data_IF_460575546484
#
_entry.id   IF_460575546484
#
_cell.length_a   1.000
_cell.length_b   1.000
_cell.length_c   1.000
_cell.angle_alpha   90.00
_cell.angle_beta   90.00
_cell.angle_gamma   90.00
#
_symmetry.space_group_name_H-M   'P 1'
#
loop_
_entity.id
_entity.type
_entity.pdbx_description
1 polymer ?
#
# COMPACT_ATOMS: atom_id res chain seq x y z
N UNK A 1 -21.60 -7.78 52.79
CA UNK A 1 -20.68 -7.11 54.19
C UNK A 1 -19.77 -7.37 53.46
N UNK A 2 -18.59 -6.61 53.45
CA UNK A 2 -17.28 -7.03 52.75
C UNK A 2 -16.54 -7.18 54.13
N UNK A 3 -15.24 -7.15 54.39
CA UNK A 3 -14.22 -7.94 54.01
C UNK A 3 -12.97 -9.01 54.27
N UNK A 4 -12.25 -9.27 53.64
CA UNK A 4 -10.86 -9.29 54.72
C UNK A 4 -9.37 -9.01 53.48
N UNK A 5 -8.85 -7.64 54.09
CA UNK A 5 -7.38 -7.43 53.03
C UNK A 5 -6.29 -7.99 53.68
N UNK A 6 -5.66 -8.36 52.79
CA UNK A 6 -4.12 -7.99 53.83
C UNK A 6 -3.33 -7.44 52.68
N UNK A 7 -2.69 -6.06 53.06
CA UNK A 7 -1.83 -5.54 52.05
C UNK A 7 -0.19 -5.73 52.82
N UNK A 8 0.61 -5.50 52.14
CA UNK A 8 2.38 -5.53 52.39
C UNK A 8 3.37 -4.91 51.43
N UNK A 9 3.32 -3.09 51.22
CA UNK A 9 4.34 -3.20 50.42
C UNK A 9 5.40 -3.44 51.19
N UNK A 10 6.86 -3.24 50.15
CA UNK A 10 8.05 -2.44 50.85
C UNK A 10 9.36 -2.48 49.30
N UNK A 11 9.00 -1.28 49.02
CA UNK A 11 10.19 -0.87 48.27
C UNK A 11 11.30 -1.15 47.64
N UNK A 12 11.63 -0.44 46.69
CA UNK A 12 12.65 0.03 45.20
C UNK A 12 14.03 0.01 45.32
N UNK A 13 14.96 -0.59 44.78
CA UNK A 13 16.08 0.20 44.17
C UNK A 13 16.59 -0.51 43.61
N UNK A 14 17.16 0.13 42.47
CA UNK A 14 18.55 1.00 41.48
C UNK A 14 19.65 0.25 40.94
N UNK A 15 19.86 0.12 39.87
CA UNK A 15 21.15 -0.19 39.44
C UNK A 15 22.50 -0.82 39.43
N UNK A 16 23.27 -1.22 38.62
CA UNK A 16 23.50 -0.69 37.09
C UNK A 16 25.18 -1.63 36.70
N UNK A 17 25.21 -2.32 35.79
CA UNK A 17 26.53 -2.33 34.69
C UNK A 17 27.63 -3.14 35.08
N UNK A 18 28.94 -4.03 34.75
CA UNK A 18 28.91 -4.20 33.12
C UNK A 18 30.48 -5.33 33.39
N UNK A 19 30.89 -6.30 32.42
CA UNK A 19 31.99 -6.49 31.95
C UNK A 19 32.19 -6.33 30.18
N UNK A 20 33.05 -5.02 29.84
CA UNK A 20 33.47 -5.04 28.45
C UNK A 20 34.16 -5.32 28.21
N UNK A 21 34.33 -5.36 26.58
CA UNK A 21 35.30 -5.69 25.61
C UNK A 21 35.89 -6.88 24.90
N UNK A 22 36.77 -7.12 23.45
CA UNK A 22 36.47 -6.03 22.70
C UNK A 22 36.34 -6.78 21.11
N UNK A 23 35.80 -6.95 20.12
CA UNK A 23 36.30 -6.64 18.99
C UNK A 23 35.78 -5.66 18.02
N UNK A 24 35.98 -4.45 17.51
CA UNK A 24 35.51 -3.31 17.32
C UNK A 24 35.71 -3.66 15.13
N UNK A 25 34.86 -3.77 14.69
CA UNK A 25 34.71 -3.30 13.52
C UNK A 25 33.51 -2.26 12.93
N UNK A 26 33.74 -1.07 12.49
CA UNK A 26 32.98 -0.25 11.85
C UNK A 26 32.76 -0.73 10.57
N UNK A 27 31.66 -0.26 9.86
CA UNK A 27 30.99 -0.08 8.61
C UNK A 27 29.71 0.72 8.84
N UNK A 28 30.57 2.22 8.51
CA UNK A 28 29.62 3.02 8.04
C UNK A 28 28.97 2.96 7.38
N UNK A 29 27.58 2.67 7.44
CA UNK A 29 26.39 2.66 6.42
C UNK A 29 25.32 3.04 7.32
N UNK A 30 24.71 4.00 7.07
CA UNK A 30 23.40 4.28 7.52
C UNK A 30 22.34 3.65 6.66
N UNK A 31 22.17 2.46 6.74
CA UNK A 31 20.76 2.06 6.48
C UNK A 31 19.64 3.37 7.14
N UNK A 32 19.40 3.75 6.38
CA UNK A 32 17.82 4.30 6.80
C UNK A 32 17.63 3.01 6.39
N UNK A 33 16.51 2.65 7.27
CA UNK A 33 15.76 1.39 7.05
C UNK A 33 14.58 1.79 6.23
N UNK A 34 14.55 0.81 5.02
CA UNK A 34 13.31 1.66 3.70
C UNK A 34 12.05 1.74 4.95
N UNK A 35 12.11 2.92 4.94
CA UNK A 35 10.52 3.90 5.78
C UNK A 35 9.36 3.02 4.91
N UNK A 36 9.01 2.01 6.09
CA UNK A 36 8.04 1.41 5.90
C UNK A 36 6.54 2.08 5.71
N UNK A 37 6.26 3.15 4.91
CA UNK A 37 5.61 3.91 4.03
C UNK A 37 4.90 4.07 3.09
N UNK A 38 3.31 4.04 3.61
CA UNK A 38 2.31 4.15 2.24
C UNK A 38 2.46 5.44 1.99
N UNK A 39 1.98 6.09 1.08
CA UNK A 39 1.33 7.43 0.52
C UNK A 39 0.01 7.29 0.01
N UNK A 40 -0.71 7.94 0.35
CA UNK A 40 -2.45 7.91 0.13
C UNK A 40 -2.88 9.68 -0.42
N UNK A 41 -3.54 9.11 -1.51
CA UNK A 41 -4.39 10.65 -2.12
C UNK A 41 -5.70 10.37 -2.09
N UNK A 42 -6.40 11.62 -1.88
CA UNK A 42 -7.98 11.73 -1.76
C UNK A 42 -8.07 13.16 -2.57
N UNK A 43 -9.34 13.46 -2.99
CA UNK A 43 -10.50 14.83 -3.31
C UNK A 43 -10.20 15.13 -1.87
N UNK A 44 -10.59 16.40 -1.54
CA UNK A 44 -10.33 17.27 -0.33
C UNK A 44 -11.90 17.36 -0.38
N UNK A 45 -12.85 16.62 0.64
CA UNK A 45 -14.27 17.87 0.71
C UNK A 45 -15.03 18.73 0.22
N UNK A 46 -16.09 18.82 -0.11
CA UNK A 46 -16.71 19.96 -0.48
C UNK A 46 -16.98 20.97 0.73
N UNK A 47 -17.36 20.38 2.08
CA UNK A 47 -17.62 21.12 3.09
C UNK A 47 -17.17 22.03 3.68
N UNK A 48 -17.37 23.20 4.28
CA UNK A 48 -15.93 24.30 4.71
C UNK A 48 -15.69 24.68 5.56
N UNK A 49 -16.15 23.35 6.70
CA UNK A 49 -16.17 23.10 8.19
C UNK A 49 -15.46 21.86 8.57
N UNK A 50 -14.60 21.56 7.50
CA UNK A 50 -13.17 20.52 7.39
C UNK A 50 -12.16 21.12 8.62
N UNK A 51 -11.73 20.74 9.75
CA UNK A 51 -10.39 20.78 10.25
C UNK A 51 -9.36 19.45 9.99
N UNK A 52 -9.65 18.78 9.51
CA UNK A 52 -8.65 17.84 9.19
C UNK A 52 -9.30 16.33 8.50
N UNK A 53 -8.15 15.79 8.10
CA UNK A 53 -8.07 14.01 8.42
C UNK A 53 -7.85 13.13 9.31
N UNK A 54 -7.75 12.01 9.26
CA UNK A 54 -7.03 11.16 9.89
C UNK A 54 -7.71 9.45 8.96
N UNK A 55 -6.61 8.72 9.51
CA UNK A 55 -6.07 7.76 8.58
C UNK A 55 -6.16 6.64 9.68
N UNK A 56 -7.24 5.22 9.46
CA UNK A 56 -6.99 4.45 10.64
C UNK A 56 -6.85 3.23 9.60
N UNK A 57 -5.88 2.00 9.86
CA UNK A 57 -5.90 1.17 9.83
C UNK A 57 -5.53 -0.47 10.72
N UNK A 58 -5.34 -1.62 9.95
CA UNK A 58 -5.15 -2.45 10.65
C UNK A 58 -5.03 -3.38 9.26
N UNK A 59 -5.07 -4.83 9.90
CA UNK A 59 -4.40 -6.47 9.06
C UNK A 59 -5.97 -6.97 8.65
N UNK A 60 -7.14 -6.43 9.18
CA UNK A 60 -8.42 -7.32 9.03
C UNK A 60 -9.40 -6.31 7.56
N UNK A 61 -9.60 -7.01 6.48
CA UNK A 61 -10.41 -6.25 6.18
C UNK A 61 -11.86 -5.92 6.74
N UNK A 62 -12.16 -4.27 6.43
CA UNK A 62 -13.85 -4.18 6.85
C UNK A 62 -13.56 -3.97 8.58
N UNK A 63 -12.36 -4.04 9.15
CA UNK A 63 -12.11 -3.75 10.31
C UNK A 63 -12.00 -5.19 11.12
N UNK A 64 -11.45 -4.97 12.57
CA UNK A 64 -11.18 -3.52 13.24
C UNK A 64 -9.93 -2.88 12.42
N UNK A 65 -10.14 -1.47 12.92
CA UNK A 65 -8.74 -0.97 12.61
C UNK A 65 -7.87 -0.63 13.76
N UNK A 66 -7.08 -0.71 14.43
CA UNK A 66 -7.04 -0.77 15.42
C UNK A 66 -5.69 0.37 16.08
N UNK A 67 -5.24 0.91 14.52
CA UNK A 67 -3.93 2.19 14.33
C UNK A 67 -4.51 3.50 13.55
N UNK A 68 -4.07 4.21 13.98
CA UNK A 68 -4.55 5.62 13.54
C UNK A 68 -3.66 7.22 13.09
N UNK A 69 -3.80 7.46 12.30
CA UNK A 69 -2.71 8.51 11.93
C UNK A 69 -3.91 10.08 11.74
N UNK A 70 -3.66 10.87 12.83
CA UNK A 70 -4.34 12.01 12.10
C UNK A 70 -3.11 13.09 11.12
N UNK A 71 -3.71 12.97 9.94
CA UNK A 71 -3.25 13.77 9.03
C UNK A 71 -3.50 15.61 8.92
N UNK A 72 -4.14 15.90 9.86
CA UNK A 72 -4.49 17.46 9.80
C UNK A 72 -5.51 17.80 8.37
N UNK A 73 -5.07 19.59 8.53
CA UNK A 73 -5.58 19.54 6.96
C UNK A 73 -4.67 20.67 6.17
N UNK A 74 -3.65 19.62 5.17
CA UNK A 74 -2.47 20.10 4.76
C UNK A 74 -2.90 20.66 3.26
N UNK A 75 -3.75 21.07 2.76
CA UNK A 75 -4.43 21.94 1.58
C UNK A 75 -4.13 20.91 0.31
N UNK A 76 -4.89 21.14 -0.66
CA UNK A 76 -5.08 20.20 -1.64
C UNK A 76 -3.89 20.71 -2.61
N UNK A 77 -2.98 19.74 -3.41
CA UNK A 77 -1.47 20.06 -3.76
C UNK A 77 -2.13 19.13 -5.51
N UNK A 78 -2.25 20.65 -6.53
CA UNK A 78 -3.04 19.72 -7.86
C UNK A 78 -5.00 19.54 -7.55
N UNK A 79 -5.39 19.56 -6.59
CA UNK A 79 -6.99 19.35 -6.46
C UNK A 79 -6.77 18.16 -5.29
N UNK A 80 -5.58 17.63 -5.16
CA UNK A 80 -5.67 16.25 -4.25
C UNK A 80 -5.13 16.66 -2.91
N UNK A 81 -5.67 15.80 -1.30
CA UNK A 81 -4.80 15.94 -0.36
C UNK A 81 -3.82 14.83 -0.50
N UNK A 82 -2.68 14.73 0.42
CA UNK A 82 -1.76 13.69 0.19
C UNK A 82 -1.36 13.28 2.09
N UNK A 83 -0.96 12.23 1.58
CA UNK A 83 -0.49 11.87 3.50
C UNK A 83 0.25 10.70 3.07
N UNK A 84 1.11 10.48 4.16
CA UNK A 84 2.45 9.17 3.91
C UNK A 84 2.21 8.99 5.33
N UNK A 85 1.78 7.53 5.42
CA UNK A 85 1.84 6.76 6.74
C UNK A 85 2.75 5.89 6.99
N UNK A 86 3.44 5.68 8.11
CA UNK A 86 4.28 4.69 8.47
C UNK A 86 3.65 3.69 9.16
N UNK A 87 3.61 2.43 8.49
CA UNK A 87 2.81 1.66 9.03
C UNK A 87 4.14 0.77 9.98
N UNK A 88 3.70 -0.55 10.85
CA UNK A 88 4.40 -0.94 11.80
C UNK A 88 5.30 -2.02 11.29
N UNK A 89 5.57 -2.74 10.43
CA UNK A 89 6.10 -3.78 9.68
C UNK A 89 5.85 -3.55 8.54
N UNK A 90 7.05 -3.58 7.47
CA UNK A 90 7.27 -3.29 6.02
C UNK A 90 6.82 -4.89 5.91
N UNK A 91 6.17 -5.17 4.40
CA UNK A 91 5.88 -6.19 3.66
C UNK A 91 4.62 -6.76 4.25
N UNK A 92 3.65 -6.55 5.44
CA UNK A 92 2.51 -6.90 6.08
C UNK A 92 1.42 -6.46 5.28
N UNK A 93 0.38 -6.99 4.73
CA UNK A 93 -0.86 -6.55 4.60
C UNK A 93 -1.60 -5.59 5.38
N UNK A 94 -1.71 -4.11 5.17
CA UNK A 94 -2.44 -3.63 6.17
C UNK A 94 -3.99 -2.76 5.04
N UNK A 95 -5.08 -2.74 6.01
CA UNK A 95 -6.30 -2.31 5.05
C UNK A 95 -6.43 -0.90 5.93
N UNK A 96 -6.38 0.22 5.01
CA UNK A 96 -6.81 2.03 5.12
C UNK A 96 -8.15 2.19 4.89
N UNK A 97 -8.47 3.00 5.96
CA UNK A 97 -9.48 4.01 6.17
C UNK A 97 -9.13 5.14 6.38
N UNK A 98 -9.66 6.45 5.50
CA UNK A 98 -9.79 7.81 5.53
C UNK A 98 -11.46 8.18 6.64
N UNK A 99 -11.22 9.06 7.62
CA UNK A 99 -12.47 9.82 8.03
C UNK A 99 -12.02 11.26 7.67
N UNK A 100 -12.91 12.38 7.20
CA UNK A 100 -13.26 13.64 7.51
C UNK A 100 -13.66 14.10 9.10
N UNK A 101 -12.68 15.02 9.49
CA UNK A 101 -13.22 15.43 10.94
C UNK A 101 -13.46 16.90 10.86
N UNK A 102 -14.48 17.22 11.15
CA UNK A 102 -15.07 18.46 11.20
C UNK A 102 -13.92 19.30 12.48
N UNK A 103 -14.96 20.76 12.64
CA UNK A 103 -14.25 21.97 13.79
C UNK A 103 -14.75 21.08 15.06
N UNK A 104 -16.24 21.09 15.08
CA UNK A 104 -16.23 19.96 16.21
C UNK A 104 -15.19 18.80 17.19
N UNK A 105 -14.43 18.22 16.26
CA UNK A 105 -13.90 17.16 16.31
C UNK A 105 -15.00 15.66 15.80
N UNK A 106 -16.00 16.32 15.36
CA UNK A 106 -16.96 14.88 14.86
C UNK A 106 -16.24 14.46 13.85
N UNK A 107 -15.74 12.74 13.39
CA UNK A 107 -15.41 12.11 12.34
C UNK A 107 -16.97 12.07 11.75
N UNK A 108 -16.87 11.76 9.98
CA UNK A 108 -17.32 10.96 9.20
C UNK A 108 -17.19 9.44 9.04
N UNK A 109 -18.58 8.81 8.61
CA UNK A 109 -18.14 7.76 7.86
C UNK A 109 -16.74 6.96 7.54
N UNK A 110 -15.97 5.90 7.55
CA UNK A 110 -14.88 5.61 7.11
C UNK A 110 -15.23 5.27 5.62
N UNK A 111 -14.50 6.03 4.89
CA UNK A 111 -14.13 5.85 3.64
C UNK A 111 -14.14 4.28 2.76
N UNK A 112 -14.14 3.49 1.39
CA UNK A 112 -13.97 2.50 0.69
C UNK A 112 -12.68 2.14 1.55
N UNK A 113 -12.25 0.92 1.74
CA UNK A 113 -10.79 0.33 2.49
C UNK A 113 -10.24 0.35 0.91
N UNK A 114 -9.15 0.56 1.82
CA UNK A 114 -7.70 1.01 0.59
C UNK A 114 -6.62 -0.64 1.02
N UNK A 115 -6.36 -1.24 -0.14
CA UNK A 115 -5.25 -2.32 0.18
C UNK A 115 -4.39 -2.02 -0.92
N UNK A 116 -3.38 -1.69 -0.68
CA UNK A 116 -2.02 -1.06 -1.91
C UNK A 116 -1.20 -2.05 -2.28
N UNK A 117 -1.64 -3.35 -2.36
CA UNK A 117 -1.11 -4.46 -3.19
C UNK A 117 -1.20 -4.79 -3.88
N UNK A 118 -1.09 -5.45 -5.24
CA UNK A 118 -1.45 -6.46 -6.28
C UNK A 118 -1.05 -7.94 -5.90
N UNK A 119 -1.98 -8.85 -6.18
CA UNK A 119 -0.84 -10.26 -5.75
C UNK A 119 -0.53 -10.99 -7.20
N UNK A 120 0.24 -11.50 -7.13
CA UNK A 120 0.98 -12.29 -8.29
C UNK A 120 1.00 -13.46 -8.09
N UNK A 121 0.09 -14.47 -8.28
CA UNK A 121 -0.56 -15.76 -7.68
C UNK A 121 0.59 -16.64 -7.92
N UNK A 122 1.26 -18.10 -7.92
CA UNK A 122 1.78 -19.03 -8.52
C UNK A 122 1.12 -19.43 -9.75
N UNK A 123 -0.19 -19.16 -9.83
CA UNK A 123 -0.54 -19.42 -11.86
C UNK A 123 -0.29 -18.10 -12.56
N UNK A 124 0.43 -17.13 -12.03
CA UNK A 124 0.85 -16.20 -12.88
C UNK A 124 -0.60 -15.28 -12.98
N UNK A 125 -1.56 -15.22 -12.75
CA UNK A 125 -2.50 -14.44 -12.65
C UNK A 125 -1.85 -12.85 -12.05
N UNK A 126 -2.68 -11.98 -12.46
CA UNK A 126 -2.82 -10.33 -11.61
C UNK A 126 -3.94 -9.82 -12.00
N UNK A 127 -4.62 -9.02 -10.86
CA UNK A 127 -5.67 -8.24 -10.75
C UNK A 127 -5.33 -6.59 -10.46
N UNK A 128 -5.54 -5.85 -11.55
CA UNK A 128 -4.87 -4.50 -11.09
C UNK A 128 -6.56 -3.70 -10.54
N UNK A 129 -6.91 -3.64 -9.28
CA UNK A 129 -8.39 -3.16 -8.92
C UNK A 129 -8.50 -1.85 -9.50
N UNK A 130 -7.10 -0.87 -9.45
CA UNK A 130 -7.40 0.40 -10.06
C UNK A 130 -5.77 0.39 -11.00
N UNK A 131 -6.98 0.88 -12.38
CA UNK A 131 -5.68 1.38 -13.29
C UNK A 131 -6.25 2.31 -14.29
N UNK A 132 -5.51 3.40 -14.41
CA UNK A 132 -5.84 4.73 -15.24
C UNK A 132 -4.84 4.55 -16.57
N UNK A 133 -6.06 4.18 -17.68
CA UNK A 133 -5.74 4.56 -19.16
C UNK A 133 -5.78 5.56 -19.39
N UNK A 134 -4.52 6.71 -19.39
CA UNK A 134 -4.37 8.20 -20.65
C UNK A 134 -4.64 7.69 -21.69
N UNK A 135 -5.55 8.75 -22.21
CA UNK A 135 -6.10 8.89 -23.50
C UNK A 135 -6.02 10.53 -24.20
N UNK A 136 -6.61 10.30 -25.15
CA UNK A 136 -6.61 11.62 -26.27
C UNK A 136 -7.46 12.87 -25.59
N UNK A 137 -8.87 11.26 -25.20
CA UNK A 137 -10.07 11.86 -25.12
C UNK A 137 -10.75 12.17 -23.23
N UNK A 138 -9.41 11.61 -22.84
CA UNK A 138 -9.82 12.10 -21.07
C UNK A 138 -9.11 10.32 -20.49
N UNK A 139 -8.33 10.75 -19.64
CA UNK A 139 -7.83 9.76 -18.60
C UNK A 139 -9.35 8.62 -18.12
N UNK A 140 -9.38 7.23 -18.56
CA UNK A 140 -9.91 6.53 -18.40
C UNK A 140 -9.87 5.30 -16.81
N UNK A 141 -10.56 5.56 -16.05
CA UNK A 141 -10.30 4.50 -14.95
C UNK A 141 -10.67 3.06 -14.95
N UNK A 142 -10.23 2.31 -14.81
CA UNK A 142 -10.44 0.78 -14.99
C UNK A 142 -10.24 -0.36 -13.92
N UNK A 143 -10.81 -1.50 -13.87
CA UNK A 143 -9.74 -2.43 -13.13
C UNK A 143 -9.45 -3.19 -14.47
N UNK A 144 -8.80 -4.00 -14.84
CA UNK A 144 -8.06 -4.99 -15.53
C UNK A 144 -7.76 -6.65 -14.53
N UNK A 145 -7.73 -7.50 -15.40
CA UNK A 145 -7.09 -8.50 -15.12
C UNK A 145 -6.55 -9.49 -16.51
N UNK A 146 -5.36 -9.65 -15.76
CA UNK A 146 -4.12 -10.22 -16.43
C UNK A 146 -3.95 -11.57 -16.59
N UNK A 147 -4.11 -12.33 -17.24
CA UNK A 147 -3.54 -13.65 -17.03
C UNK A 147 -2.47 -14.26 -17.62
N UNK A 148 -1.82 -15.15 -16.90
CA UNK A 148 -0.68 -15.93 -17.80
C UNK A 148 -1.21 -16.11 -19.20
N UNK A 149 -0.17 -16.10 -19.87
CA UNK A 149 -0.14 -16.91 -21.99
C UNK A 149 0.75 -17.81 -21.60
N UNK A 150 2.11 -17.29 -21.13
CA UNK A 150 3.17 -18.10 -21.49
C UNK A 150 4.22 -17.84 -21.34
N UNK A 151 5.30 -17.87 -22.14
CA UNK A 151 6.62 -17.35 -22.03
C UNK A 151 6.88 -16.87 -23.82
N UNK A 152 7.76 -16.05 -23.47
CA UNK A 152 8.53 -15.49 -25.11
C UNK A 152 9.54 -14.85 -24.80
N UNK A 153 10.52 -15.50 -25.17
CA UNK A 153 12.64 -15.21 -25.30
C UNK A 153 12.84 -15.44 -23.92
N UNK A 154 12.19 -16.10 -23.05
CA UNK A 154 12.72 -16.14 -21.74
C UNK A 154 12.07 -15.72 -20.53
N UNK A 155 11.35 -13.95 -21.26
CA UNK A 155 10.33 -13.61 -20.35
C UNK A 155 8.90 -13.85 -20.09
N UNK A 156 8.10 -14.30 -18.90
CA UNK A 156 6.89 -14.21 -18.58
C UNK A 156 5.90 -13.24 -19.68
N UNK A 157 4.89 -13.53 -19.84
CA UNK A 157 3.86 -12.50 -20.88
C UNK A 157 2.58 -13.24 -19.95
N UNK A 158 1.83 -11.93 -20.25
CA UNK A 158 0.36 -12.08 -19.82
C UNK A 158 -0.49 -11.28 -20.81
N UNK A 159 -1.72 -11.87 -20.63
CA UNK A 159 -2.98 -11.21 -22.02
C UNK A 159 -3.81 -10.48 -21.29
N UNK A 160 -4.72 -9.41 -21.04
CA UNK A 160 -5.58 -8.67 -20.62
C UNK A 160 -6.87 -9.51 -21.00
N UNK A 161 -7.23 -10.03 -20.07
CA UNK A 161 -8.24 -10.91 -19.79
C UNK A 161 -9.17 -10.34 -19.27
N UNK A 162 -9.68 -9.49 -18.86
CA UNK A 162 -10.66 -8.57 -18.71
C UNK A 162 -10.86 -7.40 -18.35
N UNK A 163 -11.30 -6.50 -18.75
CA UNK A 163 -11.76 -5.37 -17.68
C UNK A 163 -12.94 -4.77 -17.55
N UNK A 164 -13.24 -3.30 -17.05
CA UNK A 164 -13.74 -2.70 -16.62
C UNK A 164 -13.73 -1.53 -16.21
N UNK A 165 -14.92 -1.15 -16.52
CA UNK A 165 -14.77 0.88 -15.85
C UNK A 165 -14.81 1.10 -14.14
N UNK A 166 -13.95 1.83 -14.07
CA UNK A 166 -13.92 2.37 -12.60
C UNK A 166 -14.43 3.69 -11.91
N UNK A 167 -15.31 3.50 -10.67
CA UNK A 167 -15.71 4.70 -10.42
C UNK A 167 -15.13 5.10 -9.30
N UNK A 168 -13.62 4.75 -8.33
CA UNK A 168 -13.31 5.10 -7.13
C UNK A 168 -12.03 4.77 -7.75
N UNK A 169 -10.72 6.05 -6.69
CA UNK A 169 -9.45 6.29 -7.05
C UNK A 169 -8.61 6.05 -6.05
N UNK A 170 -8.27 4.65 -5.63
CA UNK A 170 -7.32 3.97 -4.65
C UNK A 170 -5.83 4.93 -5.22
N UNK A 171 -4.50 4.83 -5.24
CA UNK A 171 -3.24 4.96 -5.78
C UNK A 171 -3.50 4.01 -6.91
N UNK A 172 -3.75 4.53 -7.91
CA UNK A 172 -4.01 3.86 -9.22
C UNK A 172 -2.81 3.17 -10.11
N UNK A 173 -2.53 2.21 -10.83
CA UNK A 173 -1.40 1.97 -11.92
C UNK A 173 -1.94 2.71 -13.29
N UNK A 174 -0.96 3.73 -13.04
CA UNK A 174 -1.13 4.51 -14.07
C UNK A 174 -0.22 3.68 -15.64
N UNK A 175 -0.95 3.38 -16.49
CA UNK A 175 -0.87 3.00 -17.82
C UNK A 175 0.18 3.99 -18.51
N UNK A 176 1.23 4.08 -19.37
CA UNK A 176 1.78 4.80 -19.46
C UNK A 176 1.27 4.79 -20.80
N UNK A 177 1.85 5.86 -21.86
CA UNK A 177 0.94 6.37 -23.36
C UNK A 177 1.78 5.18 -24.48
N UNK A 178 2.29 4.44 -24.00
CA UNK A 178 3.07 2.96 -24.83
C UNK A 178 2.43 2.04 -24.39
N UNK A 179 1.50 2.07 -23.64
CA UNK A 179 0.27 1.23 -22.55
C UNK A 179 1.66 0.14 -21.54
N UNK A 180 2.58 0.67 -21.23
CA UNK A 180 3.23 0.03 -19.74
C UNK A 180 2.95 0.40 -18.96
N UNK A 181 3.40 -0.53 -17.36
CA UNK A 181 2.33 0.12 -16.35
C UNK A 181 4.03 -0.59 -15.59
N UNK A 182 3.96 0.09 -14.17
CA UNK A 182 4.97 -0.64 -13.23
C UNK A 182 3.65 -1.00 -12.26
N UNK A 183 4.20 -2.10 -11.10
CA UNK A 183 3.33 -2.06 -9.80
C UNK A 183 4.06 -1.94 -9.12
N UNK A 184 4.01 -0.77 -7.95
CA UNK A 184 5.08 -0.41 -6.94
C UNK A 184 5.09 -1.48 -5.66
N UNK A 185 3.92 -1.91 -5.47
CA UNK A 185 3.58 -3.04 -4.51
C UNK A 185 2.88 -4.50 -4.98
N UNK A 186 3.54 -5.25 -5.17
CA UNK A 186 3.35 -6.37 -5.81
C UNK A 186 3.69 -7.18 -5.04
N UNK A 187 3.29 -8.68 -4.35
CA UNK A 187 2.73 -9.76 -3.80
C UNK A 187 3.04 -10.80 -4.57
N UNK A 188 4.33 -11.53 -5.55
CA UNK A 188 4.75 -12.56 -5.86
C UNK A 188 4.34 -13.79 -4.81
N UNK A 189 3.41 -14.72 -4.89
CA UNK A 189 3.07 -16.10 -4.27
C UNK A 189 3.71 -17.35 -4.94
N UNK A 190 4.92 -17.27 -4.29
CA UNK A 190 5.60 -18.57 -4.50
C UNK A 190 5.44 -19.66 -3.44
N UNK A 191 5.92 -20.88 -4.20
CA UNK A 191 5.72 -22.10 -3.30
C UNK A 191 6.55 -21.97 -1.96
N UNK A 192 7.77 -21.05 -1.93
CA UNK A 192 8.38 -21.08 -1.15
C UNK A 192 7.98 -19.74 0.13
N UNK A 193 6.73 -19.16 -0.47
CA UNK A 193 6.05 -17.97 0.14
C UNK A 193 5.90 -16.83 -0.51
N UNK A 194 5.30 -15.81 0.11
CA UNK A 194 4.88 -14.77 -0.59
C UNK A 194 6.55 -13.74 -0.15
N UNK A 195 6.70 -12.90 -1.75
CA UNK A 195 7.70 -12.21 -2.15
C UNK A 195 6.96 -10.74 -2.36
N UNK A 196 7.35 -10.24 -1.67
CA UNK A 196 6.94 -8.57 -2.16
C UNK A 196 8.38 -7.81 -2.90
N UNK A 197 6.99 -7.23 -4.23
CA UNK A 197 8.09 -7.25 -5.78
C UNK A 197 7.70 -5.81 -5.77
N UNK A 198 8.76 -5.04 -6.04
CA UNK A 198 8.20 -4.18 -7.50
C UNK A 198 8.36 -4.44 -8.86
N UNK A 199 7.46 -4.12 -9.74
CA UNK A 199 7.37 -5.19 -11.07
C UNK A 199 7.00 -4.41 -12.44
N UNK A 200 7.91 -4.05 -13.60
CA UNK A 200 7.89 -3.29 -14.59
C UNK A 200 7.27 -3.86 -15.34
N UNK A 201 6.18 -3.81 -16.62
CA UNK A 201 5.72 -4.26 -17.21
C UNK A 201 5.77 -3.65 -18.66
N UNK A 202 5.87 -4.13 -19.44
CA UNK A 202 6.44 -3.59 -20.69
C UNK A 202 5.55 -3.76 -21.95
N UNK A 203 4.46 -3.04 -22.62
CA UNK A 203 3.47 -3.39 -23.70
C UNK A 203 4.51 -4.14 -25.11
N UNK A 204 3.68 -5.26 -25.51
CA UNK A 204 4.43 -6.25 -26.37
C UNK A 204 3.89 -6.12 -27.76
N UNK A 205 2.41 -5.48 -28.04
CA UNK A 205 1.24 -5.57 -28.47
C UNK A 205 0.35 -6.04 -28.68
N UNK A 206 -0.24 -6.38 -30.38
CA UNK A 206 -1.39 -6.80 -30.33
C UNK A 206 -1.65 -7.87 -30.83
N UNK A 207 -2.00 -8.82 -30.34
CA UNK A 207 -1.74 -10.27 -30.86
C UNK A 207 -3.59 -10.65 -30.90
N UNK A 208 -3.68 -11.11 -32.38
CA UNK A 208 -5.28 -11.48 -32.54
C UNK A 208 -6.45 -10.99 -32.08
N UNK A 209 -6.31 -9.43 -31.79
CA UNK A 209 -7.03 -8.43 -31.14
C UNK A 209 -7.32 -8.35 -29.60
N UNK A 210 -6.27 -9.23 -28.95
CA UNK A 210 -6.10 -9.22 -27.48
C UNK A 210 -4.05 -8.42 -27.62
N UNK A 211 -4.27 -7.55 -26.18
CA UNK A 211 -3.44 -6.94 -25.67
C UNK A 211 -2.54 -7.47 -25.00
N UNK A 212 -0.76 -7.36 -24.93
CA UNK A 212 -0.03 -8.55 -23.94
C UNK A 212 1.09 -7.81 -23.85
N UNK A 213 1.33 -8.05 -22.81
CA UNK A 213 2.60 -7.34 -21.63
C UNK A 213 3.02 -8.73 -21.79
N UNK A 214 5.12 -8.39 -21.31
CA UNK A 214 6.02 -8.80 -20.73
C UNK A 214 6.23 -8.08 -19.38
N UNK A 215 7.24 -8.80 -18.54
CA UNK A 215 7.61 -8.70 -17.83
C UNK A 215 9.33 -8.41 -17.76
N UNK A 216 9.31 -6.58 -17.54
CA UNK A 216 10.77 -5.96 -18.17
C UNK A 216 11.49 -6.20 -17.26
N UNK A 217 11.19 -6.10 -15.91
CA UNK A 217 12.04 -5.93 -14.66
C UNK A 217 11.34 -6.30 -13.93
N UNK A 218 12.40 -6.58 -12.33
CA UNK A 218 11.70 -6.72 -11.14
C UNK A 218 12.39 -6.41 -9.98
N UNK A 219 12.17 -5.90 -8.50
CA UNK A 219 13.46 -5.96 -7.96
C UNK A 219 12.42 -6.39 -6.18
N UNK A 220 12.94 -6.68 -5.37
CA UNK A 220 12.33 -7.63 -4.53
C UNK A 220 12.64 -6.93 -3.43
N UNK A 221 11.67 -6.44 -2.65
CA UNK A 221 11.20 -5.30 -1.46
C UNK A 221 11.92 -6.39 -0.67
N UNK A 222 12.53 -5.97 0.39
CA UNK A 222 13.08 -6.52 1.92
C UNK A 222 11.79 -6.01 3.07
#
# INVERSE_FOLDING_TARGET
>A
MVPIFINRNIKKLWFVLVIANFCFFLFGGTVAAADCTETFSWLPNTESNIAGYKIYYGQTEGGPYPHAVNVGNPGPVAGHIYATIKVLTCGQQYYFVCVAVNDAGFESAYSNSVVNSIIIESDLSFKLPDAIYPSIAGDTNLWAELKFFGEQNGKPVWELYDYGFKTSSNNPVTLEPDLSFKLSNAIYQSIAGNINIEADFKFLGYQNGKSFWELDSYTIKN
#
